data_IF_222056543041
#
_entry.id   IF_222056543041
#
_cell.length_a   1.000
_cell.length_b   1.000
_cell.length_c   1.000
_cell.angle_alpha   90.00
_cell.angle_beta   90.00
_cell.angle_gamma   90.00
#
_symmetry.space_group_name_H-M   'P 1'
#
loop_
_entity.id
_entity.type
_entity.pdbx_description
1 polymer ?
#
# COMPACT_ATOMS: atom_id res chain seq x y z
N UNK A 1 -17.98 12.72 -4.70
CA UNK A 1 -18.47 11.15 -4.20
C UNK A 1 -18.25 11.62 -2.33
N UNK A 2 -19.39 11.07 -1.53
CA UNK A 2 -19.73 11.34 -0.26
C UNK A 2 -18.99 10.96 0.68
N UNK A 3 -17.59 11.43 1.31
CA UNK A 3 -16.67 11.18 2.26
C UNK A 3 -16.77 10.59 3.01
N UNK A 4 -18.31 10.35 3.82
CA UNK A 4 -19.02 9.41 4.95
C UNK A 4 -18.75 7.93 4.10
N UNK A 5 -19.81 7.70 2.70
CA UNK A 5 -19.43 6.57 1.89
C UNK A 5 -17.97 5.91 1.90
N UNK A 6 -16.66 6.53 1.15
CA UNK A 6 -16.01 6.61 1.56
C UNK A 6 -15.02 5.60 3.14
N UNK A 7 -15.73 6.93 4.18
CA UNK A 7 -15.11 6.21 5.00
C UNK A 7 -15.87 4.95 5.25
N UNK A 8 -17.33 4.58 5.62
CA UNK A 8 -17.59 3.36 5.47
C UNK A 8 -17.11 2.17 4.98
N UNK A 9 -16.69 2.38 3.64
CA UNK A 9 -15.92 1.36 2.99
C UNK A 9 -14.72 0.90 3.27
N UNK A 10 -13.88 2.17 3.78
CA UNK A 10 -12.50 1.50 4.53
C UNK A 10 -12.36 0.98 5.59
N UNK A 11 -13.74 1.51 6.64
CA UNK A 11 -14.11 0.59 8.06
C UNK A 11 -14.23 -0.48 7.51
N UNK A 12 -14.85 -1.06 6.33
CA UNK A 12 -15.21 -2.56 6.42
C UNK A 12 -14.09 -3.13 5.96
N UNK A 13 -13.21 -2.73 5.23
CA UNK A 13 -12.38 -3.23 4.70
C UNK A 13 -10.93 -3.58 5.77
N UNK A 14 -10.93 -2.98 6.66
CA UNK A 14 -9.91 -2.49 7.94
C UNK A 14 -10.26 -3.40 8.89
N UNK A 15 -11.78 -3.42 9.19
CA UNK A 15 -12.23 -4.85 9.79
C UNK A 15 -11.53 -6.04 9.96
N UNK A 16 -11.39 -6.47 8.53
CA UNK A 16 -10.26 -7.86 7.65
C UNK A 16 -8.84 -7.69 8.71
N UNK A 17 -8.69 -6.90 8.59
CA UNK A 17 -7.42 -6.29 9.83
C UNK A 17 -7.24 -6.82 10.92
N UNK A 18 -7.43 -7.92 11.28
CA UNK A 18 -7.53 -8.19 12.47
C UNK A 18 -6.17 -8.16 13.28
N UNK A 19 -5.63 -8.07 14.55
CA UNK A 19 -4.84 -9.00 15.52
C UNK A 19 -3.65 -10.11 15.39
N UNK A 20 -4.79 -11.54 14.80
CA UNK A 20 -3.93 -12.47 14.34
C UNK A 20 -4.06 -12.34 12.85
N UNK A 21 -4.87 -11.66 12.02
CA UNK A 21 -3.95 -11.72 10.77
C UNK A 21 -2.55 -11.29 10.69
N UNK A 22 -2.58 -9.72 11.45
CA UNK A 22 -1.28 -8.91 10.95
C UNK A 22 -0.30 -9.57 11.66
N UNK A 23 -0.34 -10.23 12.84
CA UNK A 23 0.63 -11.37 13.55
C UNK A 23 0.98 -12.59 12.65
N UNK A 24 0.47 -13.27 11.94
CA UNK A 24 0.18 -14.11 11.05
C UNK A 24 1.52 -14.17 9.78
N UNK A 25 1.31 -12.02 9.73
CA UNK A 25 1.90 -11.91 8.43
C UNK A 25 3.20 -11.39 9.38
N UNK A 26 3.17 -11.09 10.14
CA UNK A 26 4.89 -10.57 10.63
C UNK A 26 4.31 -8.86 10.28
N UNK A 27 3.18 -8.36 10.81
CA UNK A 27 3.32 -6.98 10.81
C UNK A 27 2.93 -6.22 12.12
N UNK A 28 3.35 -5.28 12.17
CA UNK A 28 2.88 -4.20 13.49
C UNK A 28 2.33 -3.30 12.66
N UNK A 29 1.12 -2.78 13.84
CA UNK A 29 0.10 -1.81 12.98
C UNK A 29 0.40 -0.70 13.89
N UNK A 30 1.06 0.82 13.48
CA UNK A 30 1.26 1.63 14.39
C UNK A 30 0.10 2.43 14.26
N UNK A 31 -0.99 2.39 13.18
CA UNK A 31 -1.71 2.88 13.18
C UNK A 31 -2.92 2.67 12.24
N UNK A 32 -4.53 3.05 12.61
CA UNK A 32 -6.00 2.74 11.34
C UNK A 32 -6.99 3.47 11.61
N UNK A 33 -6.42 4.76 11.08
CA UNK A 33 -7.38 6.06 10.87
C UNK A 33 -7.82 6.52 9.60
N UNK A 34 -9.07 6.61 9.12
CA UNK A 34 -9.47 6.77 8.21
C UNK A 34 -8.28 8.45 7.57
N UNK A 35 -8.53 8.51 6.62
CA UNK A 35 -8.17 7.74 5.07
C UNK A 35 -7.63 6.63 5.53
N UNK A 36 -5.90 6.82 6.80
CA UNK A 36 -4.86 5.96 6.27
C UNK A 36 -4.97 4.50 7.25
N UNK A 37 -3.88 3.79 6.19
CA UNK A 37 -3.62 2.04 7.13
C UNK A 37 -1.97 2.65 7.44
N UNK A 38 -1.49 2.03 8.87
CA UNK A 38 0.08 2.66 8.78
C UNK A 38 0.78 1.43 9.48
N UNK A 39 1.18 0.67 8.77
CA UNK A 39 2.01 -0.94 9.09
C UNK A 39 3.27 -0.85 8.73
N UNK A 40 3.84 -1.41 9.91
CA UNK A 40 5.21 -2.00 9.19
C UNK A 40 5.43 -3.68 9.40
N UNK A 41 6.00 -3.64 7.97
CA UNK A 41 6.31 -5.27 7.54
C UNK A 41 8.06 -5.63 8.31
N UNK A 42 7.18 -6.76 9.53
CA UNK A 42 8.45 -6.84 10.24
C UNK A 42 9.65 -7.57 9.57
N UNK A 43 10.82 -7.70 9.61
CA UNK A 43 11.98 -8.17 9.04
C UNK A 43 13.43 -8.24 9.63
N UNK A 44 14.61 -8.54 8.83
CA UNK A 44 15.73 -8.25 9.11
C UNK A 44 15.86 -6.59 8.19
N UNK A 45 15.16 -6.17 7.36
CA UNK A 45 15.00 -5.12 6.87
C UNK A 45 13.58 -4.47 6.68
N UNK A 46 13.37 -3.63 8.29
CA UNK A 46 11.59 -3.67 7.98
C UNK A 46 11.40 -2.38 7.41
N UNK A 47 9.87 -2.60 6.89
CA UNK A 47 9.60 -1.81 6.00
C UNK A 47 8.32 -0.88 6.34
N UNK A 48 8.92 0.17 6.71
CA UNK A 48 7.11 1.04 6.93
C UNK A 48 6.09 1.48 5.79
N UNK A 49 4.80 1.33 5.81
CA UNK A 49 4.10 1.67 4.53
C UNK A 49 2.74 1.85 4.94
N UNK A 50 2.18 3.51 4.86
CA UNK A 50 1.38 4.28 4.67
C UNK A 50 0.57 3.84 3.56
N UNK A 51 -0.50 3.44 3.33
CA UNK A 51 -1.44 3.33 2.50
C UNK A 51 -2.88 4.30 3.07
N UNK A 52 -2.66 5.67 1.47
CA UNK A 52 -3.35 6.71 1.83
C UNK A 52 -4.96 6.10 1.20
N UNK A 53 -6.14 5.83 1.85
CA UNK A 53 -7.39 5.30 0.67
C UNK A 53 -8.42 6.41 0.67
N UNK A 54 -7.90 7.57 0.75
CA UNK A 54 -8.86 8.84 0.05
C UNK A 54 -9.65 8.89 -0.83
N UNK A 55 -10.84 8.43 -1.19
CA UNK A 55 -12.19 7.98 -1.68
C UNK A 55 -12.13 6.78 -2.16
N UNK A 56 -11.89 5.91 -1.43
CA UNK A 56 -11.48 4.66 -1.45
C UNK A 56 -12.95 3.83 -1.39
N UNK A 57 -13.71 2.54 -2.71
CA UNK A 57 -12.73 2.40 -3.57
C UNK A 57 -12.99 2.62 -4.71
N UNK A 58 -13.01 4.17 -4.78
CA UNK A 58 -13.68 4.74 -6.17
C UNK A 58 -11.59 4.89 -6.84
N UNK A 59 -10.91 5.15 -6.08
CA UNK A 59 -9.71 5.79 -6.66
C UNK A 59 -8.42 4.43 -5.57
N UNK A 60 -7.66 3.55 -6.04
CA UNK A 60 -6.75 3.13 -5.64
C UNK A 60 -5.98 3.75 -4.49
N UNK A 61 -5.51 2.95 -3.37
CA UNK A 61 -4.83 3.73 -1.97
C UNK A 61 -3.35 4.25 -2.97
N UNK A 62 -2.45 5.37 -2.68
CA UNK A 62 -1.35 5.82 -2.93
C UNK A 62 -0.74 5.02 -1.55
N UNK A 63 0.72 5.06 -1.93
CA UNK A 63 1.65 4.26 -0.94
C UNK A 63 2.96 5.15 -0.40
N UNK A 64 3.04 5.28 0.70
CA UNK A 64 4.05 6.07 1.40
C UNK A 64 5.09 5.38 1.65
N UNK A 65 6.53 4.77 1.20
CA UNK A 65 7.08 4.17 1.74
C UNK A 65 8.05 5.15 3.18
N UNK A 66 8.29 4.34 4.25
CA UNK A 66 9.51 4.56 5.18
C UNK A 66 10.11 3.72 5.97
N UNK A 67 11.23 4.34 6.66
CA UNK A 67 12.13 2.95 6.99
C UNK A 67 11.23 3.29 8.59
N UNK A 68 11.29 2.25 9.54
CA UNK A 68 10.47 1.60 10.50
C UNK A 68 10.77 2.92 11.27
N UNK A 69 11.35 3.78 11.82
CA UNK A 69 11.53 4.88 12.56
C UNK A 69 10.88 6.51 11.76
N UNK A 70 10.15 5.86 10.40
CA UNK A 70 9.26 6.88 9.86
C UNK A 70 10.09 7.74 8.85
N UNK A 71 11.54 7.72 8.77
CA UNK A 71 12.56 8.79 8.12
C UNK A 71 12.29 7.79 6.46
N UNK A 72 12.61 8.63 5.60
CA UNK A 72 12.55 8.56 4.13
C UNK A 72 13.47 7.00 4.00
N UNK A 73 12.50 6.59 3.18
CA UNK A 73 13.61 4.77 2.57
C UNK A 73 14.77 4.89 1.76
N UNK A 74 15.81 4.48 2.10
CA UNK A 74 16.72 3.92 1.75
C UNK A 74 17.32 2.92 1.15
N UNK A 75 18.22 2.58 -0.14
CA UNK A 75 18.16 1.69 -0.59
C UNK A 75 16.79 0.28 -1.28
N UNK A 76 15.82 1.17 -1.90
CA UNK A 76 14.55 0.25 -1.95
C UNK A 76 15.66 -0.62 -3.40
N UNK A 77 14.53 -2.02 -2.91
CA UNK A 77 15.56 -3.12 -3.62
C UNK A 77 15.44 -3.71 -5.21
N UNK A 78 14.81 -2.55 -5.58
CA UNK A 78 13.75 -2.71 -7.20
C UNK A 78 12.50 -3.26 -6.82
N UNK A 79 12.57 -3.72 -8.34
CA UNK A 79 11.03 -4.76 -8.66
C UNK A 79 10.21 -3.67 -8.85
N UNK A 80 8.96 -3.92 -7.57
CA UNK A 80 7.80 -3.36 -8.14
C UNK A 80 8.24 -1.52 -7.15
N UNK A 81 9.53 -1.80 -6.39
CA UNK A 81 9.82 -0.73 -5.54
C UNK A 81 10.52 0.03 -6.29
N UNK A 82 9.95 1.38 -7.08
CA UNK A 82 11.02 2.05 -7.35
C UNK A 82 11.50 3.34 -6.82
N UNK A 83 12.82 3.53 -7.19
CA UNK A 83 13.56 4.80 -6.13
C UNK A 83 13.58 6.21 -7.17
N UNK A 84 13.30 6.07 -8.52
CA UNK A 84 12.97 7.15 -9.32
C UNK A 84 11.73 7.90 -8.58
N UNK A 85 11.78 8.82 -8.71
CA UNK A 85 10.26 9.87 -8.35
C UNK A 85 9.30 10.14 -9.66
N UNK A 86 8.25 9.36 -8.57
CA UNK A 86 7.20 9.48 -9.29
C UNK A 86 6.54 11.22 -9.73
N UNK A 87 6.35 11.17 -11.25
CA UNK A 87 5.73 12.66 -11.87
C UNK A 87 4.97 13.02 -10.71
N UNK A 88 4.29 12.46 -10.11
CA UNK A 88 3.28 13.36 -9.97
C UNK A 88 3.38 13.79 -8.34
N UNK A 89 3.93 12.38 -7.52
CA UNK A 89 4.01 12.86 -6.05
C UNK A 89 5.46 13.43 -5.59
N UNK A 90 6.67 13.24 -6.37
CA UNK A 90 7.93 13.91 -6.53
C UNK A 90 8.57 12.63 -5.55
N UNK A 91 8.07 11.16 -4.76
CA UNK A 91 8.45 10.38 -4.19
C UNK A 91 8.72 9.58 -4.87
N UNK A 92 9.69 8.27 -4.30
CA UNK A 92 10.08 6.72 -4.57
C UNK A 92 8.38 6.43 -4.42
N UNK A 93 8.42 5.46 -5.05
CA UNK A 93 7.05 5.16 -5.32
C UNK A 93 7.03 3.01 -5.92
N UNK A 94 5.77 2.87 -5.23
CA UNK A 94 5.66 1.35 -5.51
C UNK A 94 4.92 1.30 -6.88
N UNK A 95 5.34 0.82 -7.92
CA UNK A 95 4.94 0.32 -9.16
C UNK A 95 4.05 -0.99 -9.24
N UNK A 96 3.24 -1.10 -8.62
CA UNK A 96 2.54 -1.86 -8.84
C UNK A 96 0.93 -2.17 -8.69
N UNK A 97 0.48 -3.48 -9.68
CA UNK A 97 -1.03 -2.99 -9.78
C UNK A 97 -2.37 -2.76 -8.80
N UNK A 98 -3.03 -2.08 -8.33
CA UNK A 98 -3.88 -1.73 -7.26
C UNK A 98 -3.53 -0.60 -6.05
N UNK A 99 -1.61 0.31 -6.63
CA UNK A 99 -1.56 1.39 -6.08
C UNK A 99 -1.99 2.85 -6.89
N UNK A 100 -1.99 3.79 -6.58
CA UNK A 100 -2.57 4.98 -7.73
C UNK A 100 -1.53 5.44 -8.01
N UNK A 101 -0.06 5.12 -7.57
CA UNK A 101 1.07 5.59 -7.94
C UNK A 101 1.41 4.55 -9.58
N UNK A 102 1.15 3.35 -9.35
CA UNK A 102 0.99 2.64 -10.89
C UNK A 102 0.00 3.15 -11.82
N UNK A 103 -1.24 3.27 -11.18
CA UNK A 103 -2.32 3.57 -12.39
C UNK A 103 -1.96 5.17 -13.06
N UNK A 104 -1.25 5.91 -12.30
CA UNK A 104 -0.86 7.46 -13.01
C UNK A 104 0.25 7.57 -13.26
N UNK A 105 0.92 5.95 -13.59
CA UNK A 105 2.54 6.18 -14.01
C UNK A 105 2.45 6.48 -16.09
N UNK A 106 2.92 7.17 -16.70
CA UNK A 106 3.00 6.97 -17.72
C UNK A 106 2.79 5.76 -18.45
N UNK A 107 3.65 4.62 -18.15
CA UNK A 107 3.85 3.33 -18.09
C UNK A 107 2.38 2.67 -18.64
N UNK A 108 1.28 3.21 -17.65
CA UNK A 108 0.83 1.96 -17.40
C UNK A 108 -1.30 3.02 -16.98
N UNK A 109 -1.06 3.70 -18.08
CA UNK A 109 -2.46 5.19 -18.05
C UNK A 109 -3.34 4.47 -18.72
N UNK A 110 -3.22 2.82 -19.55
CA UNK A 110 -4.49 2.14 -20.23
C UNK A 110 -4.76 0.65 -19.15
N UNK A 111 -4.15 0.90 -18.05
CA UNK A 111 -4.43 -0.13 -16.56
C UNK A 111 -5.34 0.63 -16.15
N UNK A 112 -6.10 0.89 -16.23
CA UNK A 112 -7.76 1.22 -15.37
C UNK A 112 -8.02 1.04 -14.18
N UNK A 113 -8.07 1.25 -12.97
CA UNK A 113 -8.49 0.88 -11.17
C UNK A 113 -9.82 0.20 -11.77
N UNK A 114 -10.89 0.59 -12.52
CA UNK A 114 -12.24 -0.10 -12.39
C UNK A 114 -11.91 -1.12 -13.23
N UNK A 115 -11.07 -1.71 -13.56
CA UNK A 115 -10.93 -2.77 -14.18
C UNK A 115 -10.31 -4.04 -13.18
N UNK A 116 -10.15 -3.82 -11.77
CA UNK A 116 -9.30 -4.50 -10.77
C UNK A 116 -10.08 -3.97 -9.39
N UNK A 117 -10.35 -3.17 -8.99
CA UNK A 117 -10.92 -2.94 -8.15
C UNK A 117 -12.19 -4.19 -7.39
N UNK A 118 -12.88 -4.79 -8.19
CA UNK A 118 -13.56 -5.73 -7.77
C UNK A 118 -12.78 -7.30 -7.80
N UNK A 119 -11.82 -7.41 -7.70
CA UNK A 119 -10.73 -8.53 -8.35
C UNK A 119 -10.39 -8.93 -6.44
N UNK A 120 -9.98 -10.53 -6.31
CA UNK A 120 -9.60 -10.80 -5.47
C UNK A 120 -8.42 -10.23 -5.34
N UNK A 121 -7.90 -9.64 -3.57
CA UNK A 121 -6.65 -9.65 -3.48
C UNK A 121 -6.21 -7.72 -3.39
N UNK A 122 -7.37 -6.95 -4.90
CA UNK A 122 -7.01 -5.73 -4.31
C UNK A 122 -7.56 -5.02 -3.13
N UNK A 123 -8.13 -5.49 -2.52
CA UNK A 123 -8.80 -4.86 -1.05
C UNK A 123 -7.43 -4.31 -0.43
N UNK A 124 -7.24 -3.90 0.87
CA UNK A 124 -6.73 -3.41 1.48
C UNK A 124 -5.51 -4.51 1.85
N UNK A 125 -5.99 -5.34 2.80
CA UNK A 125 -5.58 -6.49 3.47
C UNK A 125 -4.55 -7.09 1.91
N UNK A 126 -5.22 -7.13 1.11
CA UNK A 126 -4.67 -7.94 -0.10
C UNK A 126 -2.97 -7.05 -0.84
N UNK A 127 -3.61 -5.58 -0.32
CA UNK A 127 -2.74 -5.31 -1.00
C UNK A 127 -1.33 -5.12 -0.55
N UNK A 128 -1.26 -4.80 0.98
CA UNK A 128 -0.43 -4.69 1.86
C UNK A 128 0.49 -6.71 2.09
N UNK A 129 -0.22 -7.50 1.53
CA UNK A 129 0.12 -8.98 1.63
C UNK A 129 0.98 -9.14 0.40
N UNK A 130 -0.03 -8.49 -0.48
CA UNK A 130 1.38 -8.56 -2.28
C UNK A 130 3.23 -7.58 -1.90
N UNK A 131 2.19 -6.32 -1.43
CA UNK A 131 3.89 -5.51 -1.31
C UNK A 131 4.82 -6.31 0.00
N UNK A 132 4.53 -6.79 1.25
CA UNK A 132 4.88 -7.11 1.76
C UNK A 132 5.94 -8.48 1.21
N UNK A 133 4.79 -9.74 0.27
CA UNK A 133 5.67 -10.70 -0.22
C UNK A 133 6.80 -9.94 -1.56
N UNK A 134 6.44 -9.29 -1.66
CA UNK A 134 7.33 -8.14 -2.81
C UNK A 134 8.72 -7.90 -1.93
N UNK A 135 8.24 -7.26 -0.76
CA UNK A 135 9.43 -6.51 0.35
C UNK A 135 10.41 -8.01 0.16
N UNK A 136 9.98 -8.73 0.96
CA UNK A 136 10.68 -10.20 1.58
C UNK A 136 11.15 -10.44 0.60
N UNK A 137 10.85 -11.06 -0.57
CA UNK A 137 11.48 -11.91 -1.93
C UNK A 137 12.61 -10.50 -2.21
N UNK A 138 12.76 -9.95 -1.69
CA UNK A 138 13.31 -8.46 -2.53
C UNK A 138 15.04 -8.78 -1.57
N UNK A 139 14.74 -8.65 -0.47
CA UNK A 139 15.41 -8.23 1.02
C UNK A 139 16.30 -9.26 1.36
N UNK A 140 15.84 -10.46 0.90
CA UNK A 140 16.11 -12.11 1.61
C UNK A 140 15.13 -12.17 3.03
N UNK A 141 14.64 -13.34 2.67
CA UNK A 141 13.98 -14.07 4.10
C UNK A 141 14.93 -13.10 5.29
#
# INVERSE_FOLDING_TARGET
MHEALAKSNFEREVGNLSLVFTRCHRWEVNSIEYPVVDVTFSGTRPLRVQLTCDNWPELPPSALLLMADGSPPVGLPGGVFHQDLHPTTGLPFVCMRGFREYHTHSSHLTDLWDTYRAQDGMNVAGLLTQLCVAWRTQVGL
#
